data_IF_216117426816
#
_entry.id   IF_216117426816
#
_cell.length_a   1.000
_cell.length_b   1.000
_cell.length_c   1.000
_cell.angle_alpha   90.00
_cell.angle_beta   90.00
_cell.angle_gamma   90.00
#
_symmetry.space_group_name_H-M   'P 1'
#
loop_
_entity.id
_entity.type
_entity.pdbx_description
1 polymer ?
#
# COMPACT_ATOMS: atom_id res chain seq x y z
N UNK A 1 -10.85 5.78 23.75
CA UNK A 1 -9.69 5.34 22.87
C UNK A 1 -9.62 6.38 21.92
N UNK A 2 -8.06 6.15 21.19
CA UNK A 2 -7.74 6.56 20.11
C UNK A 2 -7.96 6.27 19.07
N UNK A 3 -8.41 7.54 18.03
CA UNK A 3 -8.89 7.68 16.71
C UNK A 3 -7.45 8.00 16.12
N UNK A 4 -6.83 7.01 15.24
CA UNK A 4 -5.15 7.37 14.44
C UNK A 4 -5.25 7.22 12.72
N UNK A 5 -5.36 8.54 12.59
CA UNK A 5 -5.45 8.61 11.04
C UNK A 5 -3.88 9.29 10.59
N UNK A 6 -3.08 8.52 10.31
CA UNK A 6 -1.97 8.83 9.04
C UNK A 6 -2.60 9.43 7.74
N UNK A 7 -1.68 10.77 7.35
CA UNK A 7 -1.94 10.96 5.73
C UNK A 7 -0.88 10.83 5.23
N UNK A 8 -0.37 10.64 3.85
CA UNK A 8 0.75 11.08 3.62
C UNK A 8 0.77 11.17 1.75
N UNK A 9 1.82 12.04 1.36
CA UNK A 9 1.58 12.26 -0.10
C UNK A 9 2.75 11.26 -0.53
N UNK A 10 1.92 10.20 -1.57
CA UNK A 10 2.51 8.95 -2.09
C UNK A 10 2.92 9.38 -3.50
N UNK A 11 4.11 8.87 -4.29
CA UNK A 11 4.48 9.15 -5.50
C UNK A 11 4.91 7.85 -5.80
N UNK A 12 4.47 6.70 -6.30
CA UNK A 12 4.63 5.19 -6.87
C UNK A 12 5.18 5.28 -8.54
N UNK A 13 6.29 4.88 -9.27
CA UNK A 13 6.68 4.64 -10.29
C UNK A 13 6.82 3.33 -10.59
N UNK A 14 5.94 3.05 -12.07
CA UNK A 14 6.21 1.59 -12.17
C UNK A 14 6.74 1.77 -13.95
N UNK A 15 7.64 0.93 -14.20
CA UNK A 15 8.05 1.14 -15.43
C UNK A 15 8.29 -0.19 -16.18
N UNK A 16 7.83 -0.63 -17.47
CA UNK A 16 7.97 -1.61 -17.78
C UNK A 16 8.00 -1.64 -19.64
N UNK A 17 9.04 -2.78 -19.74
CA UNK A 17 9.28 -3.09 -21.42
C UNK A 17 8.96 -4.09 -21.76
N UNK A 18 8.67 -4.31 -23.07
CA UNK A 18 8.66 -5.99 -24.08
C UNK A 18 9.62 -5.42 -25.06
N UNK A 19 10.30 -6.35 -25.54
CA UNK A 19 11.08 -6.38 -26.52
C UNK A 19 11.93 -7.28 -27.03
N UNK A 20 12.87 -7.79 -28.25
CA UNK A 20 12.78 -8.52 -28.24
C UNK A 20 14.77 -8.45 -28.60
N UNK A 21 15.42 -7.81 -28.18
CA UNK A 21 17.08 -7.14 -28.55
C UNK A 21 17.52 -8.65 -27.94
N UNK A 22 18.87 -8.72 -28.04
CA UNK A 22 20.01 -9.80 -27.93
C UNK A 22 19.44 -11.20 -27.76
N UNK A 23 18.50 -11.90 -29.16
CA UNK A 23 18.03 -13.05 -29.40
C UNK A 23 17.19 -13.73 -27.90
N UNK A 24 16.42 -13.16 -27.52
CA UNK A 24 15.77 -13.09 -25.77
C UNK A 24 14.38 -12.47 -26.08
N UNK A 25 13.37 -12.98 -26.34
CA UNK A 25 12.36 -12.28 -26.32
C UNK A 25 11.50 -12.50 -25.11
N UNK A 26 10.70 -11.14 -25.09
CA UNK A 26 10.67 -10.55 -23.70
C UNK A 26 9.39 -10.13 -23.69
N UNK A 27 8.26 -10.87 -23.82
CA UNK A 27 7.00 -11.38 -24.36
C UNK A 27 6.15 -10.64 -23.14
N UNK A 28 5.82 -11.04 -21.94
CA UNK A 28 6.05 -9.84 -21.01
C UNK A 28 6.28 -9.23 -19.80
N UNK A 29 6.46 -8.01 -19.20
CA UNK A 29 6.61 -7.34 -18.03
C UNK A 29 5.83 -6.89 -17.21
N UNK A 30 5.96 -7.01 -15.82
CA UNK A 30 5.00 -6.27 -15.11
C UNK A 30 5.99 -5.45 -13.93
N UNK A 31 5.38 -4.17 -13.29
CA UNK A 31 5.96 -3.57 -12.07
C UNK A 31 4.94 -3.61 -11.27
N UNK A 32 5.22 -3.52 -10.05
CA UNK A 32 4.17 -3.09 -8.68
C UNK A 32 5.10 -2.05 -7.84
N UNK A 33 4.37 -1.51 -7.68
CA UNK A 33 4.94 -0.33 -6.32
C UNK A 33 4.02 -0.10 -5.69
N UNK A 34 4.08 0.07 -4.08
CA UNK A 34 2.82 0.60 -3.32
C UNK A 34 3.84 1.09 -2.07
N UNK A 35 2.73 1.04 -0.97
CA UNK A 35 3.18 1.80 0.08
C UNK A 35 1.69 1.14 1.41
N UNK A 36 2.64 0.27 2.14
CA UNK A 36 2.00 -0.08 3.13
C UNK A 36 2.54 0.92 4.68
N UNK A 37 1.54 0.84 5.39
CA UNK A 37 1.42 2.26 6.58
C UNK A 37 1.19 0.78 7.52
N UNK A 38 1.49 1.62 9.02
CA UNK A 38 1.45 0.65 10.18
C UNK A 38 1.48 1.93 11.08
N UNK A 39 0.59 1.66 11.87
CA UNK A 39 0.58 2.36 13.65
C UNK A 39 0.96 1.35 14.62
N UNK A 40 1.82 2.34 15.55
CA UNK A 40 2.06 1.18 16.74
C UNK A 40 1.81 2.47 17.91
N UNK A 41 0.81 2.02 19.04
CA UNK A 41 0.77 2.98 19.80
C UNK A 41 1.04 1.95 21.41
N UNK A 42 2.37 2.26 22.06
CA UNK A 42 2.91 2.39 23.44
C UNK A 42 2.74 3.01 24.27
N UNK A 43 2.46 2.33 25.83
CA UNK A 43 2.55 3.34 26.88
C UNK A 43 3.92 4.01 27.21
N UNK A 44 3.67 5.03 27.39
CA UNK A 44 5.33 5.71 27.81
C UNK A 44 5.54 5.93 29.59
N UNK A 45 4.86 5.20 30.30
CA UNK A 45 5.06 4.66 31.96
C UNK A 45 4.14 4.07 32.55
N UNK A 46 4.21 2.76 32.72
CA UNK A 46 3.03 2.14 33.73
C UNK A 46 1.99 2.03 33.38
N UNK A 47 1.20 2.95 32.31
CA UNK A 47 0.19 2.01 31.84
C UNK A 47 -0.04 0.84 31.24
N UNK A 48 -1.45 0.52 30.69
CA UNK A 48 -1.59 -0.82 30.10
C UNK A 48 -1.50 -0.80 28.92
N UNK A 49 -1.29 -1.61 27.89
CA UNK A 49 -0.64 -1.67 26.49
C UNK A 49 -1.73 -1.94 25.89
N UNK A 50 -2.02 -0.53 24.97
CA UNK A 50 -3.28 -0.64 24.25
C UNK A 50 -3.11 -2.10 23.20
N UNK A 51 -4.68 -2.03 22.77
CA UNK A 51 -4.61 -2.93 21.47
C UNK A 51 -5.13 -2.22 20.50
N UNK A 52 -4.35 -2.41 19.19
CA UNK A 52 -4.43 -1.55 17.93
C UNK A 52 -5.50 -2.68 17.14
N UNK A 53 -6.39 -1.96 16.37
CA UNK A 53 -7.28 -2.40 15.73
C UNK A 53 -7.39 -1.56 14.00
N UNK A 54 -6.43 -2.21 12.83
CA UNK A 54 -6.04 -3.64 12.56
C UNK A 54 -4.93 -3.61 13.22
N UNK A 55 -4.08 -4.34 13.62
CA UNK A 55 -2.65 -5.06 14.32
C UNK A 55 -1.92 -5.57 13.05
N UNK A 56 -2.10 -4.97 12.08
CA UNK A 56 -0.96 -5.00 10.75
C UNK A 56 -0.97 -3.91 9.71
N UNK A 57 0.46 -3.98 9.31
CA UNK A 57 0.18 -2.71 7.70
C UNK A 57 -0.80 -3.28 6.79
N UNK A 58 -1.05 -1.46 6.56
CA UNK A 58 -2.27 -1.84 5.40
C UNK A 58 -1.65 -1.26 4.26
N UNK A 59 -1.76 -1.47 3.11
CA UNK A 59 -1.85 -0.80 1.85
C UNK A 59 -2.52 0.89 2.24
N UNK A 60 -1.40 1.35 1.98
CA UNK A 60 -1.98 2.85 1.37
C UNK A 60 -2.48 3.38 0.27
N UNK A 61 -1.18 3.10 -0.85
CA UNK A 61 -1.27 3.37 -2.17
C UNK A 61 -0.54 2.16 -2.83
N UNK A 62 -1.08 1.82 -3.87
CA UNK A 62 -0.03 0.82 -4.49
C UNK A 62 -0.62 0.50 -6.29
N UNK A 63 0.16 0.75 -7.20
CA UNK A 63 0.01 0.62 -8.26
C UNK A 63 0.71 -0.94 -9.30
N UNK A 64 -0.16 -1.81 -9.66
CA UNK A 64 0.34 -2.42 -10.87
C UNK A 64 0.44 -2.20 -12.24
N UNK A 65 1.09 -2.72 -12.80
CA UNK A 65 1.08 -2.24 -14.51
C UNK A 65 1.83 -3.83 -14.84
N UNK A 66 1.11 -4.32 -16.35
CA UNK A 66 2.13 -5.16 -16.46
C UNK A 66 1.39 -5.50 -18.59
N UNK A 67 2.71 -5.21 -19.08
CA UNK A 67 2.74 -5.62 -20.89
C UNK A 67 2.79 -6.95 -21.00
N UNK A 68 1.99 -7.25 -21.85
CA UNK A 68 2.16 -8.48 -22.64
C UNK A 68 2.02 -8.76 -24.10
N UNK A 69 2.77 -8.94 -24.63
CA UNK A 69 2.62 -9.29 -26.31
C UNK A 69 3.08 -10.27 -26.99
N UNK A 70 2.59 -10.93 -28.17
CA UNK A 70 2.82 -12.07 -28.84
C UNK A 70 3.73 -11.87 -30.25
N UNK A 71 3.50 -10.37 -30.34
CA UNK A 71 4.37 -9.41 -31.51
C UNK A 71 5.67 -9.96 -31.93
N UNK A 72 6.53 -9.99 -31.00
CA UNK A 72 8.47 -10.38 -31.01
C UNK A 72 8.25 -11.87 -31.25
N UNK A 73 7.22 -12.38 -30.80
CA UNK A 73 7.61 -14.12 -31.29
C UNK A 73 7.13 -14.02 -32.69
N UNK A 74 6.06 -13.81 -33.30
CA UNK A 74 5.25 -13.85 -34.57
C UNK A 74 6.65 -13.24 -35.55
N UNK A 75 7.20 -11.60 -35.31
CA UNK A 75 7.87 -11.26 -36.36
C UNK A 75 9.07 -12.17 -36.48
N UNK A 76 9.60 -13.09 -35.49
CA UNK A 76 10.65 -13.78 -35.18
C UNK A 76 10.45 -14.93 -36.60
N UNK A 77 9.25 -15.39 -36.52
CA UNK A 77 8.57 -16.84 -37.53
C UNK A 77 8.71 -16.10 -38.68
N UNK A 78 9.05 -15.41 -39.51
CA UNK A 78 9.25 -15.00 -40.93
C UNK A 78 8.02 -14.46 -41.16
N UNK A 79 6.90 -13.99 -40.55
CA UNK A 79 5.61 -13.53 -40.58
C UNK A 79 4.79 -14.37 -41.52
N UNK A 80 5.14 -15.48 -41.20
CA UNK A 80 4.28 -17.06 -41.99
C UNK A 80 3.09 -17.09 -41.52
N UNK A 81 2.30 -16.42 -40.20
CA UNK A 81 1.48 -16.94 -38.79
C UNK A 81 0.38 -16.22 -39.66
N UNK A 82 -0.78 -16.77 -39.94
CA UNK A 82 -2.33 -16.71 -39.76
C UNK A 82 -3.11 -16.40 -38.50
N UNK A 83 -2.06 -16.22 -37.63
CA UNK A 83 -2.43 -16.00 -36.03
C UNK A 83 -2.46 -14.51 -35.64
N UNK A 84 -3.40 -13.90 -35.42
CA UNK A 84 -3.13 -12.20 -34.55
C UNK A 84 -2.56 -12.37 -33.56
N UNK A 85 -1.50 -11.04 -33.58
CA UNK A 85 -0.85 -10.57 -33.33
C UNK A 85 -1.88 -10.07 -31.58
N UNK A 86 -1.24 -9.92 -30.61
CA UNK A 86 -1.87 -8.97 -29.28
C UNK A 86 -0.85 -7.95 -28.55
N UNK A 87 -1.49 -7.45 -27.78
CA UNK A 87 -1.02 -6.14 -26.72
C UNK A 87 -2.00 -6.46 -25.93
N UNK A 88 -1.19 -6.43 -24.95
CA UNK A 88 -2.70 -6.58 -23.52
C UNK A 88 -1.55 -5.63 -22.20
N UNK A 89 -2.24 -4.86 -21.93
CA UNK A 89 -2.10 -4.07 -20.73
C UNK A 89 -2.78 -4.12 -19.91
N UNK A 90 -2.44 -4.46 -18.40
CA UNK A 90 -3.12 -4.55 -17.65
C UNK A 90 -2.78 -3.60 -16.26
N UNK A 91 -3.52 -2.55 -16.03
CA UNK A 91 -3.28 -1.44 -14.83
C UNK A 91 -4.55 -2.03 -13.72
N UNK A 92 -3.58 -2.24 -12.45
CA UNK A 92 -4.56 -2.03 -11.44
C UNK A 92 -3.99 -0.95 -10.21
N UNK A 93 -4.62 -0.21 -9.53
CA UNK A 93 -4.40 0.72 -9.20
C UNK A 93 -5.71 0.72 -7.53
N UNK A 94 -4.87 0.36 -6.24
CA UNK A 94 -5.54 0.55 -5.28
C UNK A 94 -5.05 1.81 -4.15
N UNK A 95 -5.87 2.41 -3.46
CA UNK A 95 -5.64 3.65 -2.70
C UNK A 95 -6.49 3.53 -1.41
N UNK A 96 -5.87 3.64 -0.47
CA UNK A 96 -6.96 4.64 0.66
C UNK A 96 -6.80 5.53 0.95
N UNK A 97 -7.71 6.24 0.73
CA UNK A 97 -8.15 7.58 0.85
C UNK A 97 -8.10 7.83 2.40
N UNK A 98 -8.43 7.08 3.13
CA UNK A 98 -8.70 7.13 5.01
C UNK A 98 -8.58 6.26 5.38
N UNK A 99 -7.61 5.73 6.25
CA UNK A 99 -7.66 4.51 7.09
C UNK A 99 -7.45 5.14 8.72
N UNK A 100 -8.01 4.06 9.30
CA UNK A 100 -8.21 4.82 10.96
C UNK A 100 -7.57 3.43 11.08
N UNK A 101 -6.76 3.72 12.36
CA UNK A 101 -5.89 2.59 13.30
C UNK A 101 -6.75 3.33 14.99
N UNK A 102 -7.64 1.77 15.29
CA UNK A 102 -7.91 2.45 16.80
C UNK A 102 -7.31 1.77 17.64
N UNK A 103 -7.00 2.56 18.69
CA UNK A 103 -6.31 2.49 20.36
C UNK A 103 -7.15 2.06 21.09
N UNK A 104 -7.88 0.89 21.47
CA UNK A 104 -8.35 0.71 22.88
C UNK A 104 -7.88 -0.01 24.11
N UNK A 105 -8.39 0.16 24.63
CA UNK A 105 -7.55 -0.60 26.29
C UNK A 105 -6.69 0.98 26.85
N UNK A 106 -7.19 1.96 26.86
CA UNK A 106 -6.16 2.79 27.27
C UNK A 106 -6.93 3.92 28.88
N UNK A 107 -5.38 3.44 29.58
CA UNK A 107 -6.20 4.02 30.84
C UNK A 107 -5.49 5.83 30.68
N UNK A 108 -5.92 6.61 32.19
CA UNK A 108 -5.21 7.85 32.41
C UNK A 108 -3.72 7.65 32.20
N UNK A 109 -3.12 8.36 31.31
CA UNK A 109 -1.54 8.47 30.97
C UNK A 109 -1.34 9.32 29.82
N UNK A 110 -0.27 9.01 29.27
CA UNK A 110 0.57 9.08 28.17
C UNK A 110 0.70 7.98 27.48
N UNK A 111 0.78 7.88 26.04
CA UNK A 111 1.11 7.14 25.28
C UNK A 111 1.94 7.71 24.02
N UNK A 112 2.97 7.17 23.44
CA UNK A 112 3.15 7.50 22.27
C UNK A 112 2.79 6.74 20.84
N UNK A 113 2.72 7.38 19.80
CA UNK A 113 1.73 7.07 18.75
C UNK A 113 3.06 7.37 17.74
N UNK A 114 3.39 5.95 17.37
CA UNK A 114 4.37 5.95 15.78
C UNK A 114 3.31 5.17 14.78
N UNK A 115 3.90 6.22 13.76
CA UNK A 115 3.17 5.62 12.76
C UNK A 115 4.67 4.97 11.39
N UNK A 116 4.71 4.25 10.82
CA UNK A 116 5.89 3.61 10.10
C UNK A 116 5.21 3.44 8.83
N UNK A 117 5.81 3.42 7.55
CA UNK A 117 5.80 2.58 6.32
C UNK A 117 6.64 2.34 5.57
N UNK A 118 6.33 1.12 4.54
CA UNK A 118 7.08 0.41 3.89
C UNK A 118 7.23 0.00 2.38
N UNK A 119 8.08 0.47 1.82
CA UNK A 119 8.04 0.17 0.18
C UNK A 119 7.35 -1.49 -0.48
N UNK A 120 6.20 -1.44 -1.04
CA UNK A 120 5.70 -2.91 -1.61
C UNK A 120 6.27 -2.90 -2.64
N UNK A 121 7.30 -3.61 -3.69
CA UNK A 121 7.92 -3.79 -4.95
C UNK A 121 7.80 -4.75 -5.37
N UNK A 122 8.01 -4.81 -6.83
CA UNK A 122 7.67 -6.39 -7.13
C UNK A 122 7.46 -6.20 -8.26
N UNK A 123 8.90 -6.65 -9.23
CA UNK A 123 9.28 -6.81 -10.53
C UNK A 123 8.90 -8.15 -11.30
N UNK A 124 8.49 -8.20 -12.58
CA UNK A 124 9.25 -9.25 -13.47
C UNK A 124 9.75 -8.56 -15.11
N UNK A 125 10.66 -9.82 -15.58
CA UNK A 125 11.10 -9.22 -16.88
C UNK A 125 11.89 -7.79 -17.02
N UNK A 126 11.44 -7.18 -18.11
CA UNK A 126 11.87 -5.94 -17.77
C UNK A 126 11.14 -4.51 -17.33
N UNK A 127 11.61 -4.48 -15.52
CA UNK A 127 10.53 -3.65 -15.10
C UNK A 127 11.35 -2.63 -13.94
N UNK A 128 11.39 -1.73 -13.71
CA UNK A 128 11.66 -0.67 -12.81
C UNK A 128 10.03 -0.16 -11.60
N UNK A 129 10.42 -0.45 -10.39
CA UNK A 129 8.82 0.06 -9.31
C UNK A 129 9.92 0.76 -7.94
N UNK A 130 9.39 1.25 -8.16
CA UNK A 130 9.90 2.71 -7.38
C UNK A 130 8.91 3.54 -6.04
N UNK A 131 8.91 3.44 -4.83
CA UNK A 131 7.98 4.16 -4.40
C UNK A 131 8.79 5.53 -3.27
N UNK A 132 8.03 6.66 -3.62
CA UNK A 132 8.68 7.63 -2.72
C UNK A 132 7.47 8.16 -1.65
N UNK A 133 7.39 8.45 0.00
CA UNK A 133 6.80 9.28 0.89
C UNK A 133 7.29 10.08 1.09
N UNK A 134 6.19 11.57 0.46
CA UNK A 134 6.56 12.72 1.15
C UNK A 134 6.20 12.75 2.86
N UNK A 135 6.08 14.13 2.84
CA UNK A 135 5.44 14.73 4.26
C UNK A 135 4.40 13.43 4.98
N UNK A 136 4.28 13.04 6.20
CA UNK A 136 3.60 12.64 6.68
C UNK A 136 2.89 13.67 7.87
N UNK A 137 1.86 13.66 7.94
CA UNK A 137 0.36 13.96 8.76
C UNK A 137 -0.15 13.23 9.69
N UNK A 138 0.00 13.40 10.96
CA UNK A 138 -0.85 12.39 11.72
C UNK A 138 -1.77 13.37 12.65
N UNK A 139 -3.11 12.49 12.54
CA UNK A 139 -4.28 12.95 13.60
C UNK A 139 -4.97 11.86 14.46
N UNK A 140 -4.46 12.42 15.97
CA UNK A 140 -5.04 11.45 16.58
C UNK A 140 -6.10 11.84 17.24
N UNK A 141 -7.13 11.56 17.73
CA UNK A 141 -8.71 12.25 17.91
C UNK A 141 -8.49 11.09 19.83
N UNK A 142 -9.19 11.62 20.36
CA UNK A 142 -9.58 10.71 22.20
C UNK A 142 -10.83 11.00 21.74
N UNK A 143 -11.19 9.62 21.40
CA UNK A 143 -12.68 9.46 22.00
C UNK A 143 -12.96 8.86 23.23
N UNK A 144 -13.69 9.66 23.77
CA UNK A 144 -14.47 8.87 25.14
C UNK A 144 -15.79 8.92 25.19
N UNK A 145 -15.90 7.17 25.64
CA UNK A 145 -16.98 6.74 26.24
C UNK A 145 -17.88 6.60 27.11
N UNK A 146 -19.11 7.38 27.35
CA UNK A 146 -19.09 7.54 28.92
C UNK A 146 -20.36 6.24 28.51
N UNK A 147 -20.68 5.92 29.93
CA UNK A 147 -21.98 4.48 30.45
C UNK A 147 -21.92 5.18 31.62
N UNK A 148 -23.21 5.54 31.40
CA UNK A 148 -23.74 5.50 32.98
C UNK A 148 -24.90 4.69 33.59
N UNK A 149 -24.05 3.29 34.43
CA UNK A 149 -24.72 2.50 35.25
C UNK A 149 -25.93 3.27 35.97
N UNK A 150 -26.04 4.33 36.46
CA UNK A 150 -27.43 4.57 37.14
C UNK A 150 -27.38 6.31 36.71
N UNK A 151 -28.55 6.61 37.42
CA UNK A 151 -28.93 8.14 36.92
C UNK A 151 -28.27 9.21 37.76
N UNK A 152 -28.03 9.94 37.09
CA UNK A 152 -27.14 11.10 38.11
C UNK A 152 -28.15 11.62 38.77
N UNK A 153 -28.24 11.75 39.85
CA UNK A 153 -28.87 12.20 40.75
C UNK A 153 -28.59 13.45 41.30
N UNK A 154 -29.41 14.82 40.98
CA UNK A 154 -29.06 16.02 40.86
C UNK A 154 -29.57 16.26 42.67
#
# INVERSE_FOLDING_TARGET
MFVVRPSAVIGLLTDVSIGSKNSTIIGTSSALAGVDVSVKVSPASGQHNPTLTPAYPVTYDSRFIQISSNLFSVLGSLCTTTTGCYISFNESTVSAHSFDWIASNLSSGQYNVTVNWTSSLGDFGVANSMTCVGPVNLTVQQNKVFQFNTVNSF
#
